data_IF_384965456820
#
_entry.id   IF_384965456820
#
_cell.length_a   1.000
_cell.length_b   1.000
_cell.length_c   1.000
_cell.angle_alpha   90.00
_cell.angle_beta   90.00
_cell.angle_gamma   90.00
#
_symmetry.space_group_name_H-M   'P 1'
#
loop_
_entity.id
_entity.type
_entity.pdbx_description
1 polymer ?
#
# COMPACT_ATOMS: atom_id res chain seq x y z
N UNK A 1 -11.93 -39.47 -9.11
CA UNK A 1 -11.23 -38.93 -10.65
C UNK A 1 -10.42 -38.40 -10.80
N UNK A 2 -9.55 -39.42 -11.56
CA UNK A 2 -8.22 -39.41 -11.89
C UNK A 2 -7.92 -38.10 -12.85
N UNK A 3 -6.95 -37.06 -12.30
CA UNK A 3 -6.67 -36.38 -13.37
C UNK A 3 -5.54 -36.81 -14.36
N UNK A 4 -6.20 -36.12 -15.68
CA UNK A 4 -5.29 -36.14 -16.66
C UNK A 4 -4.17 -35.03 -16.37
N UNK A 5 -3.00 -35.86 -16.07
CA UNK A 5 -1.38 -34.87 -15.88
C UNK A 5 -1.14 -35.22 -17.37
N UNK A 6 -0.76 -33.50 -17.63
CA UNK A 6 -0.52 -33.07 -18.98
C UNK A 6 0.85 -33.93 -19.42
N UNK A 7 1.20 -35.27 -20.62
CA UNK A 7 2.26 -35.65 -20.77
C UNK A 7 3.49 -35.09 -21.09
N UNK A 8 3.52 -34.20 -21.64
CA UNK A 8 4.54 -33.17 -22.06
C UNK A 8 5.07 -32.90 -20.17
N UNK A 9 4.19 -32.41 -19.30
CA UNK A 9 5.71 -32.33 -18.09
C UNK A 9 5.74 -33.52 -17.58
N UNK A 10 4.93 -34.36 -18.03
CA UNK A 10 5.61 -36.24 -17.08
C UNK A 10 7.19 -36.16 -18.33
N UNK A 11 6.71 -35.93 -19.30
CA UNK A 11 7.91 -36.14 -19.91
C UNK A 11 9.30 -35.23 -19.95
N UNK A 12 9.53 -34.42 -19.79
CA UNK A 12 9.84 -33.34 -19.63
C UNK A 12 10.57 -33.69 -17.71
N UNK A 13 10.22 -33.95 -16.90
CA UNK A 13 10.46 -34.61 -15.58
C UNK A 13 11.15 -35.70 -15.82
N UNK A 14 10.85 -37.09 -17.13
CA UNK A 14 11.68 -37.74 -17.07
C UNK A 14 12.80 -37.57 -17.80
N UNK A 15 12.88 -36.51 -18.70
CA UNK A 15 14.11 -36.37 -19.43
C UNK A 15 15.30 -35.63 -18.48
N UNK A 16 14.86 -35.05 -16.91
CA UNK A 16 15.90 -33.93 -16.10
C UNK A 16 16.04 -35.13 -15.17
N UNK A 17 15.49 -36.02 -15.41
CA UNK A 17 14.99 -36.86 -14.41
C UNK A 17 16.85 -38.23 -14.91
N UNK A 18 16.68 -37.92 -15.92
CA UNK A 18 17.72 -39.00 -16.93
C UNK A 18 19.24 -38.68 -17.11
N UNK A 19 18.98 -37.19 -16.57
CA UNK A 19 20.45 -36.34 -17.22
C UNK A 19 20.86 -35.78 -15.54
N UNK A 20 20.27 -35.74 -14.61
CA UNK A 20 20.41 -35.09 -13.17
C UNK A 20 19.61 -35.71 -12.14
N UNK A 21 20.73 -36.67 -11.71
CA UNK A 21 20.33 -36.49 -9.96
C UNK A 21 19.35 -36.28 -8.80
N UNK A 22 18.91 -36.36 -8.37
CA UNK A 22 17.90 -35.61 -7.26
C UNK A 22 18.09 -34.91 -6.38
N UNK A 23 19.45 -35.08 -6.36
CA UNK A 23 20.86 -33.86 -5.62
C UNK A 23 21.05 -32.92 -6.56
N UNK A 24 21.45 -32.36 -7.90
CA UNK A 24 21.63 -32.25 -8.86
C UNK A 24 20.32 -31.22 -9.13
N UNK A 25 19.20 -32.00 -9.22
CA UNK A 25 18.06 -31.01 -9.36
C UNK A 25 17.51 -29.93 -8.07
N UNK A 26 17.94 -30.84 -7.15
CA UNK A 26 17.89 -29.67 -5.79
C UNK A 26 18.83 -28.51 -5.56
N UNK A 27 20.23 -28.89 -6.14
CA UNK A 27 21.00 -27.61 -6.59
C UNK A 27 20.66 -26.22 -7.67
N UNK A 28 20.10 -27.29 -8.52
CA UNK A 28 19.96 -26.40 -9.72
C UNK A 28 19.02 -25.31 -9.34
N UNK A 29 17.66 -25.77 -8.45
CA UNK A 29 16.89 -24.86 -8.43
C UNK A 29 17.02 -24.01 -7.45
N UNK A 30 18.05 -24.73 -5.82
CA UNK A 30 18.53 -23.29 -5.52
C UNK A 30 19.16 -22.30 -6.40
N UNK A 31 20.28 -22.63 -6.71
CA UNK A 31 20.93 -21.78 -7.74
C UNK A 31 20.05 -20.73 -8.30
N UNK A 32 18.93 -21.22 -8.78
CA UNK A 32 17.98 -20.74 -9.92
C UNK A 32 16.89 -19.65 -9.04
N UNK A 33 16.57 -19.86 -8.17
CA UNK A 33 16.12 -19.19 -7.04
C UNK A 33 17.17 -17.97 -6.18
N UNK A 34 18.21 -18.26 -5.93
CA UNK A 34 18.89 -17.04 -5.36
C UNK A 34 18.85 -15.88 -6.99
N UNK A 35 19.15 -16.80 -7.83
CA UNK A 35 19.15 -15.91 -8.94
C UNK A 35 18.08 -14.69 -9.49
N UNK A 36 16.95 -15.72 -9.31
CA UNK A 36 15.63 -14.81 -9.45
C UNK A 36 15.38 -13.64 -8.33
N UNK A 37 15.90 -13.89 -6.49
CA UNK A 37 15.96 -13.46 -5.71
C UNK A 37 17.02 -12.36 -6.17
N UNK A 38 17.91 -12.31 -6.55
CA UNK A 38 19.08 -11.26 -6.80
C UNK A 38 18.24 -10.50 -7.77
N UNK A 39 17.59 -10.78 -9.29
CA UNK A 39 17.17 -10.20 -10.02
C UNK A 39 16.06 -9.29 -9.57
N UNK A 40 15.40 -9.91 -8.60
CA UNK A 40 13.72 -9.32 -7.63
C UNK A 40 14.63 -8.13 -7.02
N UNK A 41 15.42 -8.19 -6.41
CA UNK A 41 16.18 -7.17 -5.26
C UNK A 41 16.57 -6.38 -6.17
N UNK A 42 17.33 -6.33 -7.75
CA UNK A 42 18.29 -5.65 -8.35
C UNK A 42 17.55 -4.08 -8.70
N UNK A 43 15.93 -4.77 -9.36
CA UNK A 43 14.62 -4.71 -9.61
C UNK A 43 14.01 -3.24 -8.59
N UNK A 44 13.69 -4.07 -7.62
CA UNK A 44 13.15 -3.27 -6.00
C UNK A 44 14.46 -2.44 -5.82
N UNK A 45 15.44 -2.41 -5.96
CA UNK A 45 16.54 -1.08 -6.24
C UNK A 45 16.94 -0.39 -6.90
N UNK A 46 16.59 -0.41 -7.79
CA UNK A 46 16.65 0.31 -8.92
C UNK A 46 15.02 1.14 -8.61
N UNK A 47 13.49 0.42 -8.49
CA UNK A 47 12.37 0.99 -8.08
C UNK A 47 12.88 1.90 -7.20
N UNK A 48 13.63 1.27 -5.72
CA UNK A 48 13.33 1.80 -4.44
C UNK A 48 14.52 3.07 -4.17
N UNK A 49 15.50 2.91 -4.54
CA UNK A 49 16.80 3.05 -4.32
C UNK A 49 17.34 2.66 -3.02
N UNK A 50 16.63 1.27 -2.55
CA UNK A 50 17.58 0.47 -1.93
C UNK A 50 16.79 -1.33 -1.40
N UNK A 51 17.43 -2.13 -1.22
CA UNK A 51 17.17 -3.72 -0.82
C UNK A 51 16.19 -4.07 0.05
N UNK A 52 14.83 -3.67 -0.22
CA UNK A 52 14.23 -4.23 0.61
C UNK A 52 14.08 -5.54 1.44
N UNK A 53 13.72 -5.50 2.49
CA UNK A 53 13.29 -6.37 3.81
C UNK A 53 12.53 -7.97 2.95
N UNK A 54 12.93 -8.98 3.22
CA UNK A 54 11.47 -9.99 2.64
C UNK A 54 12.06 -11.09 3.46
N UNK A 55 10.83 -11.98 3.45
CA UNK A 55 10.80 -13.04 4.16
C UNK A 55 10.51 -14.53 3.25
N UNK A 56 11.61 -15.67 3.35
CA UNK A 56 11.38 -16.90 2.55
C UNK A 56 10.51 -17.45 3.49
N UNK A 57 9.88 -18.28 2.22
CA UNK A 57 9.25 -19.35 2.48
C UNK A 57 9.50 -20.74 1.45
N UNK A 58 9.52 -22.18 2.67
CA UNK A 58 9.73 -22.90 1.85
C UNK A 58 8.60 -24.01 1.71
N UNK A 59 7.92 -24.71 0.71
CA UNK A 59 6.68 -24.91 0.91
C UNK A 59 5.75 -24.55 2.05
N UNK A 60 5.79 -23.49 2.06
CA UNK A 60 4.69 -22.68 2.71
C UNK A 60 5.01 -22.22 4.18
N UNK A 61 6.31 -22.78 4.60
CA UNK A 61 6.94 -22.59 5.99
C UNK A 61 7.90 -21.72 5.95
N UNK A 62 7.98 -20.49 7.06
CA UNK A 62 8.74 -19.74 7.18
C UNK A 62 10.48 -20.13 7.31
N UNK A 63 11.49 -19.80 6.46
CA UNK A 63 12.71 -20.60 6.89
C UNK A 63 13.59 -18.93 6.37
N UNK A 64 15.08 -19.40 6.94
CA UNK A 64 16.30 -18.59 6.80
C UNK A 64 16.90 -18.55 5.57
N UNK A 65 17.06 -19.93 5.27
CA UNK A 65 17.91 -20.27 3.77
C UNK A 65 16.84 -21.23 3.17
N UNK A 66 17.82 -21.49 1.81
CA UNK A 66 17.28 -22.64 1.07
C UNK A 66 18.14 -23.53 1.09
N UNK A 67 17.89 -24.32 2.33
CA UNK A 67 18.44 -25.73 2.64
C UNK A 67 17.22 -26.97 2.79
N UNK A 68 17.50 -27.84 2.18
CA UNK A 68 16.71 -29.10 2.51
C UNK A 68 15.52 -29.05 1.24
N UNK A 69 16.06 -28.27 0.12
CA UNK A 69 15.02 -28.38 -1.05
C UNK A 69 14.75 -29.70 -1.50
N UNK A 70 13.76 -29.86 -2.05
CA UNK A 70 13.33 -30.99 -2.92
C UNK A 70 12.82 -30.56 -4.15
N UNK A 71 12.78 -31.07 -5.37
CA UNK A 71 12.65 -31.18 -6.57
C UNK A 71 11.50 -30.75 -6.63
N UNK A 72 10.30 -31.10 -6.25
CA UNK A 72 9.22 -30.23 -5.83
C UNK A 72 8.84 -29.36 -4.99
N UNK A 73 9.81 -28.39 -4.65
CA UNK A 73 9.90 -28.05 -3.21
C UNK A 73 9.36 -26.12 -4.20
N UNK A 74 8.50 -25.78 -3.32
CA UNK A 74 8.16 -24.27 -3.48
C UNK A 74 8.30 -23.21 -2.89
N UNK A 75 9.38 -22.40 -3.51
CA UNK A 75 9.97 -21.06 -3.15
C UNK A 75 8.66 -19.93 -3.36
N UNK A 76 9.04 -19.45 -2.17
CA UNK A 76 8.24 -17.63 -2.25
C UNK A 76 9.66 -17.02 -1.28
N UNK A 77 9.34 -16.18 -2.11
CA UNK A 77 10.12 -14.36 -1.41
C UNK A 77 9.32 -13.40 -1.22
N UNK A 78 8.43 -13.39 0.12
CA UNK A 78 7.89 -12.23 0.31
C UNK A 78 8.19 -10.90 0.61
N UNK A 79 8.27 -9.72 -0.21
CA UNK A 79 8.93 -8.43 -0.06
C UNK A 79 8.22 -7.51 0.82
N UNK A 80 8.61 -6.81 1.85
CA UNK A 80 7.92 -5.85 2.83
C UNK A 80 7.68 -4.59 1.86
N UNK A 81 7.03 -4.28 0.80
CA UNK A 81 7.48 -3.26 0.11
C UNK A 81 5.95 -2.23 0.09
N UNK A 82 4.91 -2.78 1.23
CA UNK A 82 3.83 -1.88 1.78
C UNK A 82 4.36 -0.98 2.67
N UNK A 83 5.12 -0.90 3.65
CA UNK A 83 5.47 -0.57 4.80
C UNK A 83 6.76 0.72 4.35
N UNK A 84 7.26 0.74 3.05
CA UNK A 84 8.27 1.43 2.45
C UNK A 84 7.63 2.62 1.28
N UNK A 85 5.87 2.21 1.09
CA UNK A 85 5.35 2.95 0.61
C UNK A 85 4.48 3.80 1.12
N UNK A 86 4.15 3.36 2.78
CA UNK A 86 3.07 4.27 3.91
C UNK A 86 4.51 5.32 4.22
N UNK A 87 5.71 4.54 4.62
CA UNK A 87 6.64 5.82 5.21
C UNK A 87 7.14 6.79 4.34
N UNK A 88 7.35 7.00 2.74
CA UNK A 88 7.60 7.25 1.97
C UNK A 88 6.39 8.54 1.78
N UNK A 89 5.18 7.95 1.59
CA UNK A 89 3.84 8.76 1.46
C UNK A 89 3.81 9.82 3.38
N UNK A 90 3.86 9.36 4.30
CA UNK A 90 3.91 10.03 5.30
C UNK A 90 5.12 10.83 5.53
N UNK A 91 6.12 10.36 4.75
CA UNK A 91 7.34 11.63 4.86
C UNK A 91 7.14 12.70 4.03
N UNK A 92 6.86 12.46 2.64
CA UNK A 92 5.94 13.79 1.74
C UNK A 92 4.83 14.42 2.77
N UNK A 93 4.04 13.97 2.96
CA UNK A 93 3.20 14.54 3.49
C UNK A 93 3.65 15.24 4.85
N UNK A 94 4.37 14.82 5.41
CA UNK A 94 4.99 15.45 6.47
C UNK A 94 5.87 16.52 6.29
N UNK A 95 6.55 16.72 4.94
CA UNK A 95 7.01 17.55 4.13
C UNK A 95 6.50 18.79 3.47
N UNK A 96 5.14 18.57 3.16
CA UNK A 96 4.94 19.11 2.45
C UNK A 96 3.59 19.29 2.89
N UNK A 97 3.15 19.44 4.09
CA UNK A 97 2.43 20.06 4.98
C UNK A 97 2.12 21.44 4.94
N UNK A 98 1.27 22.27 5.19
CA UNK A 98 1.49 23.66 5.40
C UNK A 98 1.32 23.87 7.03
N UNK A 99 2.86 24.91 7.34
CA UNK A 99 2.77 25.10 8.77
C UNK A 99 2.65 26.19 9.24
N UNK A 100 1.44 26.47 9.74
CA UNK A 100 0.85 27.86 10.82
C UNK A 100 0.56 27.41 11.86
N UNK A 101 -0.11 26.52 12.22
CA UNK A 101 -0.21 26.01 13.95
C UNK A 101 0.83 24.85 14.15
N UNK A 102 0.75 24.42 13.04
CA UNK A 102 1.45 22.61 13.12
C UNK A 102 0.24 21.93 12.84
N UNK A 103 -1.26 22.17 13.37
CA UNK A 103 -2.46 21.42 13.38
C UNK A 103 -2.54 20.56 11.82
N UNK A 104 -2.51 21.05 10.84
CA UNK A 104 -2.70 20.25 10.25
C UNK A 104 -1.70 19.12 9.59
N UNK A 105 -0.67 19.44 9.90
CA UNK A 105 0.57 18.10 9.37
C UNK A 105 0.00 17.18 10.39
N UNK A 106 0.20 17.89 11.73
CA UNK A 106 -0.21 16.77 13.02
C UNK A 106 -1.57 15.96 12.72
N UNK A 107 -2.32 15.88 11.88
CA UNK A 107 -3.29 15.53 11.61
C UNK A 107 -3.83 14.24 10.34
N UNK A 108 -2.61 14.40 9.99
CA UNK A 108 -2.36 12.69 9.42
C UNK A 108 -2.77 11.66 10.15
N UNK A 109 -4.19 10.92 9.46
CA UNK A 109 -4.00 9.10 10.21
C UNK A 109 -4.33 8.63 9.29
N UNK A 110 -3.74 7.39 9.39
CA UNK A 110 -3.46 5.95 8.51
C UNK A 110 -4.96 5.01 8.87
N UNK A 111 -5.05 4.57 8.13
CA UNK A 111 -5.87 3.65 8.32
C UNK A 111 -5.82 2.30 7.48
N UNK A 112 -6.09 0.82 7.81
CA UNK A 112 -6.22 -0.24 7.57
C UNK A 112 -7.15 -1.09 7.58
N UNK A 113 -7.97 -1.19 6.12
CA UNK A 113 -9.40 -1.55 5.99
C UNK A 113 -10.45 -0.96 7.17
N UNK A 114 -10.16 0.01 7.00
CA UNK A 114 -11.00 1.26 8.40
C UNK A 114 -10.41 1.29 9.60
N UNK A 115 -9.46 0.63 10.02
CA UNK A 115 -9.28 0.44 11.28
C UNK A 115 -7.95 1.49 10.95
N UNK A 116 -7.76 2.48 12.25
CA UNK A 116 -6.31 3.37 12.60
C UNK A 116 -5.40 2.54 12.53
N UNK A 117 -3.99 2.76 12.49
CA UNK A 117 -2.87 2.02 13.10
C UNK A 117 -2.25 3.01 12.95
N UNK A 118 -0.87 2.98 14.33
CA UNK A 118 0.43 3.37 14.27
C UNK A 118 1.13 3.30 13.14
N UNK A 119 1.90 4.34 12.30
CA UNK A 119 2.80 3.73 10.80
C UNK A 119 3.94 3.01 11.79
N UNK A 120 4.43 3.31 12.59
CA UNK A 120 5.34 2.63 13.50
C UNK A 120 4.81 0.97 13.85
N UNK A 121 3.53 0.08 13.28
CA UNK A 121 3.12 -0.74 13.59
C UNK A 121 2.23 -1.22 12.40
N UNK A 122 2.75 -1.32 11.21
CA UNK A 122 1.56 -1.42 10.15
C UNK A 122 1.04 -2.96 10.06
N UNK A 123 -0.40 -3.15 10.13
CA UNK A 123 -1.09 -4.49 10.17
C UNK A 123 -1.14 -4.56 8.90
N UNK A 124 -1.17 -5.83 8.49
CA UNK A 124 -2.15 -6.53 6.78
C UNK A 124 -3.33 -5.95 6.68
N UNK A 125 -3.65 -5.51 5.71
CA UNK A 125 -4.95 -5.13 4.85
C UNK A 125 -4.69 -5.58 3.46
N UNK A 126 -5.81 -5.22 3.08
CA UNK A 126 -6.36 -4.91 1.52
C UNK A 126 -6.08 -3.75 1.31
N UNK A 127 -7.15 -2.97 1.57
CA UNK A 127 -6.26 -1.35 1.48
C UNK A 127 -5.88 -0.49 2.80
N UNK A 128 -4.96 0.82 2.39
CA UNK A 128 -4.72 1.15 3.69
C UNK A 128 -4.96 3.35 3.07
N UNK A 129 -5.31 3.68 4.06
CA UNK A 129 -5.81 5.33 3.31
C UNK A 129 -5.10 6.26 4.01
N UNK A 130 -4.67 7.56 3.86
CA UNK A 130 -4.06 8.47 4.96
C UNK A 130 -5.22 9.12 4.66
N UNK A 131 -5.68 10.18 5.59
CA UNK A 131 -6.59 11.39 5.71
C UNK A 131 -6.29 12.00 6.85
N UNK A 132 -6.41 13.33 6.38
CA UNK A 132 -6.54 14.78 7.23
C UNK A 132 -7.81 14.82 7.82
N UNK A 133 -7.26 14.91 9.24
CA UNK A 133 -8.66 15.26 10.06
C UNK A 133 -9.52 16.65 10.33
N UNK A 134 -8.81 17.66 9.92
CA UNK A 134 -8.83 18.87 9.61
C UNK A 134 -10.21 19.14 9.20
N UNK A 135 -10.98 20.08 9.51
CA UNK A 135 -12.52 20.58 8.86
C UNK A 135 -11.86 21.15 7.29
N UNK A 136 -10.59 21.71 7.43
CA UNK A 136 -10.23 22.70 6.49
C UNK A 136 -9.34 22.20 5.62
N UNK A 137 -9.07 20.68 4.92
CA UNK A 137 -8.33 20.47 4.87
C UNK A 137 -8.51 20.54 3.18
N UNK A 138 -10.04 20.40 3.25
CA UNK A 138 -10.55 20.61 1.55
C UNK A 138 -9.81 21.77 1.14
N UNK A 139 -10.13 22.81 2.14
CA UNK A 139 -9.76 23.72 1.44
C UNK A 139 -8.38 24.13 0.88
N UNK A 140 -7.00 23.87 1.48
CA UNK A 140 -5.90 23.70 1.41
C UNK A 140 -6.30 22.80 0.15
N UNK A 141 -6.83 21.38 -0.34
CA UNK A 141 -6.36 20.85 -1.60
C UNK A 141 -6.85 21.38 -2.98
N UNK A 142 -7.76 22.84 -2.83
CA UNK A 142 -8.22 23.21 -3.67
C UNK A 142 -7.30 24.78 -3.97
N UNK A 143 -6.42 25.05 -3.23
CA UNK A 143 -5.22 25.73 -3.38
C UNK A 143 -5.76 27.19 -2.73
N UNK A 144 -6.40 26.66 -1.23
CA UNK A 144 -7.13 27.71 -1.15
C UNK A 144 -5.66 28.63 0.41
N UNK A 145 -4.32 27.20 0.40
CA UNK A 145 -3.32 27.62 1.23
C UNK A 145 -1.97 27.86 -0.22
N UNK A 146 -1.33 29.38 0.63
CA UNK A 146 -0.36 29.99 -0.23
C UNK A 146 0.75 28.87 -0.33
N UNK A 147 0.52 27.79 0.78
CA UNK A 147 1.98 27.12 1.31
C UNK A 147 1.78 25.59 0.28
N UNK A 148 0.39 25.32 -0.10
CA UNK A 148 0.21 23.93 -0.98
C UNK A 148 -0.75 24.73 -2.16
N UNK A 149 -0.83 25.18 -3.02
CA UNK A 149 -1.26 25.56 -3.94
C UNK A 149 -1.73 24.82 -4.79
N UNK A 150 -1.36 23.73 -4.92
CA UNK A 150 -1.51 22.62 -5.91
C UNK A 150 -2.42 21.56 -4.82
N UNK A 151 -2.59 21.75 -3.69
CA UNK A 151 -2.58 20.76 -2.50
C UNK A 151 -1.81 20.13 -2.14
N UNK A 152 -1.86 18.96 -1.09
CA UNK A 152 -0.82 18.21 -0.46
C UNK A 152 -1.13 17.10 -1.22
N UNK A 153 -2.32 16.34 -0.55
CA UNK A 153 -2.88 14.87 -1.19
C UNK A 153 -2.35 14.60 -2.54
N UNK A 154 -2.98 15.31 -3.19
CA UNK A 154 -2.95 15.19 -4.73
C UNK A 154 -1.73 15.07 -5.11
N UNK A 155 -0.82 16.32 -4.65
CA UNK A 155 0.83 16.64 -5.11
C UNK A 155 1.22 15.10 -4.64
N UNK A 156 1.46 15.15 -3.29
CA UNK A 156 1.73 13.53 -2.63
C UNK A 156 1.79 12.24 -3.26
N UNK A 157 0.04 12.06 -3.55
CA UNK A 157 -0.22 11.08 -4.28
C UNK A 157 0.66 10.71 -5.57
N UNK A 158 0.57 12.32 -6.61
CA UNK A 158 1.14 11.86 -7.72
C UNK A 158 3.25 11.10 -7.67
N UNK A 159 3.45 12.28 -6.66
CA UNK A 159 5.16 11.81 -6.24
C UNK A 159 5.04 10.26 -6.27
N UNK A 160 4.36 9.92 -5.09
CA UNK A 160 4.74 8.51 -4.12
C UNK A 160 3.73 7.39 -6.02
N UNK A 161 2.75 7.57 -6.67
CA UNK A 161 2.25 6.74 -7.96
C UNK A 161 3.85 6.75 -8.77
N UNK A 162 4.33 7.83 -8.85
CA UNK A 162 5.46 8.16 -9.72
C UNK A 162 6.81 7.05 -9.59
N UNK A 163 6.76 6.98 -7.95
CA UNK A 163 8.25 6.20 -7.69
C UNK A 163 7.61 4.57 -7.28
N UNK A 164 6.07 4.14 -7.11
CA UNK A 164 5.70 3.06 -6.48
C UNK A 164 4.25 2.55 -7.50
N UNK A 165 4.34 3.40 -7.80
CA UNK A 165 3.11 2.72 -9.32
C UNK A 165 3.53 1.54 -9.53
N UNK A 166 4.85 1.47 -9.94
CA UNK A 166 4.83 -0.16 -10.57
C UNK A 166 5.05 -1.94 -9.16
N UNK A 167 4.77 -0.87 -8.19
CA UNK A 167 4.48 -1.97 -7.00
C UNK A 167 3.27 -1.97 -6.49
N UNK A 168 2.41 -1.00 -6.10
CA UNK A 168 1.31 -0.80 -5.56
C UNK A 168 0.61 0.08 -6.12
N UNK A 169 -0.72 0.02 -6.35
CA UNK A 169 -1.91 0.96 -6.49
C UNK A 169 -1.92 2.03 -5.36
N UNK A 170 -1.00 3.72 -5.79
CA UNK A 170 -1.61 4.82 -5.36
C UNK A 170 -2.02 5.92 -5.61
N UNK A 171 -3.40 6.32 -5.04
CA UNK A 171 -4.05 7.44 -5.74
C UNK A 171 -4.36 8.05 -4.80
N UNK A 172 -5.20 9.17 -5.56
CA UNK A 172 -6.00 10.63 -4.58
C UNK A 172 -7.40 10.59 -4.61
N UNK A 173 -7.86 10.53 -3.68
CA UNK A 173 -9.34 10.78 -3.32
C UNK A 173 -10.07 11.21 -2.12
N UNK A 174 -11.26 10.77 -1.97
CA UNK A 174 -12.04 11.69 -0.99
C UNK A 174 -12.66 10.18 -0.27
N UNK A 175 -12.43 10.52 0.99
CA UNK A 175 -12.91 9.38 2.14
C UNK A 175 -14.15 10.17 3.06
N UNK A 176 -15.39 9.80 3.38
CA UNK A 176 -15.91 9.83 4.61
C UNK A 176 -14.98 9.30 6.07
N UNK A 177 -15.79 10.34 6.79
CA UNK A 177 -14.63 10.49 8.21
C UNK A 177 -16.14 11.18 9.22
N UNK A 178 -16.98 10.11 9.60
CA UNK A 178 -17.59 10.34 10.70
C UNK A 178 -17.08 11.13 11.78
N UNK A 179 -16.22 10.73 12.40
CA UNK A 179 -15.73 10.55 13.65
C UNK A 179 -14.68 11.42 13.91
N UNK A 180 -14.33 11.85 15.32
CA UNK A 180 -13.32 12.79 15.81
C UNK A 180 -13.24 14.44 15.13
N UNK A 181 -12.59 15.01 15.04
CA UNK A 181 -12.44 16.09 14.84
C UNK A 181 -13.64 16.49 13.92
N UNK A 182 -13.65 15.62 12.30
CA UNK A 182 -14.26 16.12 11.64
C UNK A 182 -15.90 15.73 12.04
N UNK A 183 -16.22 14.40 12.86
CA UNK A 183 -17.65 13.74 12.90
C UNK A 183 -18.25 15.21 14.39
N UNK A 184 -17.28 15.70 15.18
CA UNK A 184 -17.60 16.97 16.03
C UNK A 184 -18.40 18.43 15.03
N UNK A 185 -17.11 18.73 14.03
CA UNK A 185 -17.64 19.65 12.99
C UNK A 185 -18.59 19.67 12.51
N UNK A 186 -18.89 18.69 11.83
CA UNK A 186 -20.52 18.13 10.95
C UNK A 186 -21.65 18.28 12.01
N UNK A 187 -21.17 17.86 13.05
CA UNK A 187 -22.75 17.91 14.21
C UNK A 187 -23.22 19.23 14.44
N UNK A 188 -22.03 20.48 14.04
CA UNK A 188 -21.97 22.00 14.53
C UNK A 188 -23.23 22.44 13.55
N UNK A 189 -23.83 23.82 14.63
CA UNK A 189 -25.04 24.50 14.07
C UNK A 189 -24.66 25.22 12.91
N UNK A 190 -23.34 25.95 13.23
CA UNK A 190 -22.46 26.24 11.74
C UNK A 190 -22.33 25.32 10.59
N UNK A 191 -21.78 24.15 10.61
CA UNK A 191 -21.41 23.14 9.49
C UNK A 191 -23.27 22.91 9.09
N UNK A 192 -24.18 22.79 9.56
CA UNK A 192 -25.36 21.93 9.28
C UNK A 192 -25.92 23.53 8.81
N UNK A 193 -25.71 24.80 9.02
CA UNK A 193 -26.43 26.07 8.50
C UNK A 193 -25.30 25.94 7.04
N UNK A 194 -24.10 25.75 6.83
CA UNK A 194 -23.49 26.03 5.40
C UNK A 194 -24.01 24.80 4.96
N UNK A 195 -24.04 23.56 5.10
CA UNK A 195 -24.69 22.37 4.14
C UNK A 195 -25.70 22.74 3.32
N UNK A 196 -26.86 23.14 4.20
CA UNK A 196 -27.80 23.85 3.66
C UNK A 196 -27.87 24.74 2.84
N UNK A 197 -27.09 25.58 2.72
CA UNK A 197 -27.15 26.57 1.73
C UNK A 197 -26.15 26.52 0.79
N UNK A 198 -25.21 25.77 1.14
CA UNK A 198 -23.87 25.23 -0.14
C UNK A 198 -24.33 24.01 -1.14
N UNK A 199 -24.88 23.16 -0.42
CA UNK A 199 -24.62 21.86 -1.10
C UNK A 199 -26.51 21.79 -1.56
N UNK A 200 -27.41 22.13 -0.26
CA UNK A 200 -28.88 21.50 -0.75
C UNK A 200 -29.44 20.61 -0.58
N UNK A 201 -30.97 20.32 -0.60
CA UNK A 201 -31.20 18.73 -0.92
C UNK A 201 -31.23 18.11 0.68
N UNK A 202 -31.11 16.38 0.88
CA UNK A 202 -31.38 15.86 2.10
C UNK A 202 -30.46 15.93 2.67
N UNK A 203 -31.10 15.49 4.35
CA UNK A 203 -29.44 15.64 5.28
C UNK A 203 -28.71 14.62 5.25
N UNK A 204 -29.05 13.60 5.10
CA UNK A 204 -27.84 12.41 4.61
C UNK A 204 -26.93 12.88 3.28
N UNK A 205 -27.09 13.74 2.54
CA UNK A 205 -26.53 14.42 1.64
C UNK A 205 -25.64 15.57 2.22
N UNK A 206 -25.91 16.31 3.28
CA UNK A 206 -25.20 17.12 4.36
C UNK A 206 -24.33 16.41 4.85
N UNK A 207 -24.35 15.31 5.73
CA UNK A 207 -23.67 14.69 6.51
C UNK A 207 -21.86 14.16 5.47
N UNK A 208 -22.38 13.10 4.99
CA UNK A 208 -21.34 12.50 3.53
C UNK A 208 -20.69 13.86 3.10
N UNK A 209 -21.74 15.21 2.60
CA UNK A 209 -20.20 16.44 2.31
C UNK A 209 -19.19 16.83 3.33
N UNK A 210 -20.14 17.18 4.45
CA UNK A 210 -19.22 17.61 5.58
C UNK A 210 -18.23 16.85 5.98
N UNK A 211 -18.18 15.60 5.64
CA UNK A 211 -17.24 14.45 6.12
C UNK A 211 -16.66 13.67 5.80
N UNK A 212 -16.65 14.52 4.18
CA UNK A 212 -15.47 14.02 3.16
C UNK A 212 -14.62 14.91 3.15
N UNK A 213 -12.98 13.82 3.44
CA UNK A 213 -11.78 14.41 3.22
C UNK A 213 -10.88 14.09 2.47
N UNK A 214 -10.39 14.95 1.84
CA UNK A 214 -8.71 13.79 1.17
C UNK A 214 -7.92 13.07 1.36
N UNK A 215 -8.02 12.27 0.49
CA UNK A 215 -7.63 10.44 1.00
C UNK A 215 -6.05 10.70 0.19
N UNK A 216 -5.38 9.50 0.77
CA UNK A 216 -4.36 9.06 -0.17
C UNK A 216 -4.36 7.67 0.06
N UNK A 217 -5.02 6.77 -1.42
CA UNK A 217 -5.57 5.46 -0.69
C UNK A 217 -4.25 4.26 -1.77
N UNK A 218 -3.87 3.63 -0.71
CA UNK A 218 -2.84 2.46 -1.45
C UNK A 218 -3.58 0.93 -1.46
N UNK A 219 -3.31 0.18 -2.61
CA UNK A 219 -3.75 -0.90 -2.75
C UNK A 219 -2.13 -1.65 -2.75
N UNK A 220 -2.43 -2.95 -2.47
CA UNK A 220 -1.23 -3.62 -2.79
C UNK A 220 -1.34 -4.68 -3.97
N UNK A 221 -2.58 -4.57 -4.84
CA UNK A 221 -3.16 -5.30 -5.83
C UNK A 221 -4.04 -6.18 -5.35
N UNK A 222 -5.20 -7.08 -5.54
CA UNK A 222 -5.75 -8.35 -5.30
C UNK A 222 -5.16 -9.54 -5.97
N UNK A 223 -4.62 -10.22 -5.38
CA UNK A 223 -3.93 -11.27 -5.67
C UNK A 223 -5.00 -12.43 -6.88
#
# INVERSE_FOLDING_TARGET
MSGRINPLQRDIELLIQDTMGPEAQAQYLREHAEQEHRRALDQNEASLGYRPEHDLFVDGTKRESLERLTVSSRIVFEYHLLVDVIEFVDGLLQMHSPVLSGEYQASHVWFADDKEFDINNVPPAEQYAVINLQPYARKIERGLSKQAPDGVYEGVSVLAKRRYGNVAYVGYGYRSVPFGAIGAWAGSASAAKMAREVRGGRPSLHEEWLTRQPAIIIDPGRN
#
